data_IF_059345494601
#
_entry.id   IF_059345494601
#
_cell.length_a   1.000
_cell.length_b   1.000
_cell.length_c   1.000
_cell.angle_alpha   90.00
_cell.angle_beta   90.00
_cell.angle_gamma   90.00
#
_symmetry.space_group_name_H-M   'P 1'
#
loop_
_entity.id
_entity.type
_entity.pdbx_description
1 polymer ?
#
# COMPACT_ATOMS: atom_id res chain seq x y z
N UNK A 1 -6.25 -10.51 -8.56
CA UNK A 1 -6.32 -9.95 -9.99
C UNK A 1 -5.28 -9.11 -9.75
N UNK A 2 -4.71 -7.93 -10.64
CA UNK A 2 -3.54 -7.25 -10.88
C UNK A 2 -4.66 -5.88 -11.22
N UNK A 3 -5.56 -5.24 -10.43
CA UNK A 3 -6.63 -4.54 -10.77
C UNK A 3 -5.84 -3.20 -10.38
N UNK A 4 -6.43 -2.06 -11.03
CA UNK A 4 -6.02 -0.76 -11.06
C UNK A 4 -7.04 0.51 -11.04
N UNK A 5 -6.38 1.66 -10.57
CA UNK A 5 -6.98 2.62 -10.77
C UNK A 5 -6.48 3.60 -11.56
N UNK A 6 -7.40 4.52 -12.12
CA UNK A 6 -7.21 5.06 -13.44
C UNK A 6 -6.98 6.47 -12.54
N UNK A 7 -5.84 7.50 -13.01
CA UNK A 7 -6.53 8.92 -12.02
C UNK A 7 -5.99 9.94 -13.14
N UNK A 8 -7.18 10.50 -13.81
CA UNK A 8 -6.92 11.83 -14.73
C UNK A 8 -6.47 13.01 -13.81
N UNK A 9 -6.17 14.13 -14.70
CA UNK A 9 -5.79 15.13 -14.35
C UNK A 9 -6.84 16.02 -13.40
N UNK A 10 -7.97 16.10 -13.72
CA UNK A 10 -9.09 16.14 -13.21
C UNK A 10 -9.82 15.67 -11.96
N UNK A 11 -9.24 14.83 -11.50
CA UNK A 11 -9.43 13.95 -10.66
C UNK A 11 -9.64 14.02 -9.76
N UNK A 12 -10.48 14.36 -8.06
CA UNK A 12 -10.71 14.79 -6.60
C UNK A 12 -9.94 13.70 -5.84
N UNK A 13 -8.42 14.51 -6.09
CA UNK A 13 -7.71 13.57 -4.80
C UNK A 13 -7.59 13.06 -4.00
N UNK A 14 -8.30 14.04 -3.41
CA UNK A 14 -8.82 13.69 -1.39
C UNK A 14 -9.79 12.10 -1.54
N UNK A 15 -10.79 11.96 -2.78
CA UNK A 15 -11.38 10.87 -2.93
C UNK A 15 -10.99 9.86 -3.53
N UNK A 16 -9.59 10.00 -4.14
CA UNK A 16 -8.50 9.14 -4.86
C UNK A 16 -7.42 8.34 -3.88
N UNK A 17 -7.01 9.14 -2.63
CA UNK A 17 -6.10 8.97 -1.44
C UNK A 17 -7.22 8.30 -0.43
N UNK A 18 -8.17 8.29 -0.38
CA UNK A 18 -9.22 7.09 0.53
C UNK A 18 -8.77 5.94 0.32
N UNK A 19 -9.65 6.19 -1.30
CA UNK A 19 -9.87 5.08 -2.37
C UNK A 19 -8.94 4.07 -2.40
N UNK A 20 -7.83 4.47 -2.73
CA UNK A 20 -6.52 3.87 -2.92
C UNK A 20 -6.09 3.07 -1.81
N UNK A 21 -5.89 4.15 -0.83
CA UNK A 21 -5.86 2.98 0.80
C UNK A 21 -6.39 2.42 1.43
N UNK A 22 -7.75 2.23 1.01
CA UNK A 22 -8.49 1.78 1.30
C UNK A 22 -8.36 -0.04 0.26
N UNK A 23 -8.44 0.67 -0.75
CA UNK A 23 -8.12 -0.61 -1.61
C UNK A 23 -6.78 -0.98 -1.64
N UNK A 24 -5.89 -0.72 -1.34
CA UNK A 24 -4.62 -1.25 -1.29
C UNK A 24 -4.47 -2.02 -0.18
N UNK A 25 -4.92 -1.69 1.14
CA UNK A 25 -4.48 -1.75 2.75
C UNK A 25 -5.59 -2.39 2.90
N UNK A 26 -6.75 -2.34 2.84
CA UNK A 26 -8.00 -2.95 3.27
C UNK A 26 -8.00 -4.39 3.41
N UNK A 27 -8.19 -5.54 4.39
CA UNK A 27 -7.88 -6.73 4.55
C UNK A 27 -6.31 -7.41 4.20
N UNK A 28 -5.42 -6.21 4.75
CA UNK A 28 -3.62 -6.02 4.80
C UNK A 28 -3.46 -6.75 2.83
N UNK A 29 -4.39 -6.14 2.14
CA UNK A 29 -4.11 -6.94 0.35
C UNK A 29 -4.71 -7.73 0.32
N UNK A 30 -5.16 -8.47 1.15
CA UNK A 30 -5.07 -9.94 0.89
C UNK A 30 -6.57 -10.17 0.32
N UNK A 31 -6.83 -9.54 -0.97
CA UNK A 31 -8.43 -9.30 -1.78
C UNK A 31 -7.92 -9.64 -2.94
N UNK A 32 -8.67 -10.63 -3.83
CA UNK A 32 -8.61 -10.39 -5.11
C UNK A 32 -9.03 -9.12 -5.98
N UNK A 33 -9.49 -8.26 -5.70
CA UNK A 33 -9.64 -7.14 -5.59
C UNK A 33 -9.36 -5.60 -5.24
N UNK A 34 -8.23 -6.01 -4.51
CA UNK A 34 -7.38 -5.11 -4.23
C UNK A 34 -6.62 -4.35 -5.38
N UNK A 35 -6.12 -3.32 -4.97
CA UNK A 35 -5.16 -2.28 -5.59
C UNK A 35 -3.88 -2.90 -5.83
N UNK A 36 -3.41 -2.79 -6.87
CA UNK A 36 -2.32 -3.30 -7.47
C UNK A 36 -1.46 -2.30 -8.01
N UNK A 37 -1.93 -1.46 -9.01
CA UNK A 37 -1.52 -0.68 -9.85
C UNK A 37 -2.03 0.84 -9.83
N UNK A 38 -1.45 1.73 -9.56
CA UNK A 38 -2.14 3.19 -9.43
C UNK A 38 -1.77 3.66 -10.64
N UNK A 39 -2.13 3.88 -11.72
CA UNK A 39 -2.30 4.80 -12.99
C UNK A 39 -2.41 6.10 -12.93
N UNK A 40 -1.41 7.07 -12.53
CA UNK A 40 -1.99 8.37 -12.51
C UNK A 40 -1.20 9.42 -13.65
N UNK A 41 -1.76 10.55 -14.28
CA UNK A 41 -2.06 11.25 -15.25
C UNK A 41 -0.64 12.51 -14.07
N UNK A 42 0.24 12.69 -15.12
CA UNK A 42 1.60 13.38 -14.83
C UNK A 42 1.66 14.87 -14.08
N UNK A 43 0.47 14.76 -14.44
CA UNK A 43 0.48 16.19 -13.69
C UNK A 43 -0.16 16.15 -12.15
N UNK A 44 -0.62 15.42 -11.74
CA UNK A 44 -1.13 15.00 -10.65
C UNK A 44 -0.01 14.42 -9.80
N UNK A 45 0.32 13.87 -10.32
CA UNK A 45 1.49 12.20 -9.73
C UNK A 45 1.60 12.59 -8.71
N UNK A 46 2.65 13.65 -8.48
CA UNK A 46 3.15 14.09 -7.35
C UNK A 46 2.59 14.58 -5.96
N UNK A 47 1.60 15.34 -6.43
CA UNK A 47 0.99 15.66 -5.15
C UNK A 47 0.00 14.41 -4.72
N UNK A 48 -0.36 13.57 -5.43
CA UNK A 48 -1.19 12.64 -5.14
C UNK A 48 0.03 11.51 -4.44
N UNK A 49 1.29 11.60 -4.84
CA UNK A 49 2.15 10.77 -4.00
C UNK A 49 2.62 11.43 -2.54
N UNK A 50 2.49 12.50 -2.63
CA UNK A 50 2.86 12.92 -1.25
C UNK A 50 1.35 12.39 -0.40
N UNK A 51 0.21 12.87 -0.85
CA UNK A 51 -0.65 12.79 -0.17
C UNK A 51 -0.73 11.50 0.38
N UNK A 52 -0.68 10.37 -0.35
CA UNK A 52 -0.55 9.16 -0.14
C UNK A 52 0.56 8.52 1.13
N UNK A 53 1.41 8.84 0.82
CA UNK A 53 2.91 8.79 2.08
C UNK A 53 2.46 9.15 2.84
N UNK A 54 2.16 10.19 3.28
CA UNK A 54 0.95 10.67 4.38
C UNK A 54 -0.25 10.19 5.13
N UNK A 55 -0.96 9.50 3.94
CA UNK A 55 -2.22 8.77 4.62
C UNK A 55 -1.89 7.60 5.34
N UNK A 56 -0.70 6.40 4.63
CA UNK A 56 -0.57 5.61 4.63
C UNK A 56 0.66 5.55 6.31
N UNK A 57 1.43 6.58 6.42
CA UNK A 57 1.97 7.21 7.89
C UNK A 57 0.68 7.06 8.79
N UNK A 58 -0.30 6.67 8.95
CA UNK A 58 -1.79 7.06 9.54
C UNK A 58 -1.88 5.79 9.86
N UNK A 59 -1.71 4.80 9.37
CA UNK A 59 -1.93 3.26 9.68
C UNK A 59 -1.90 2.91 10.65
N UNK A 60 -2.57 2.02 11.91
CA UNK A 60 -2.19 1.80 12.53
C UNK A 60 -2.43 0.11 12.00
N UNK A 61 -1.02 -1.15 12.40
CA UNK A 61 -0.85 -2.04 12.48
C UNK A 61 -1.45 -2.26 13.80
N UNK A 62 -1.56 -3.85 14.16
CA UNK A 62 -1.94 -4.14 14.92
C UNK A 62 -2.79 -5.64 15.50
N UNK A 63 -3.56 -5.93 16.56
CA UNK A 63 -4.39 -7.30 16.99
C UNK A 63 -5.64 -6.74 16.24
N UNK A 64 -6.21 -7.81 15.38
CA UNK A 64 -7.38 -7.43 14.57
C UNK A 64 -8.58 -7.30 15.70
N UNK A 65 -8.55 -8.12 16.86
CA UNK A 65 -9.54 -7.66 17.83
C UNK A 65 -9.02 -6.27 18.33
N UNK A 66 -8.49 -5.04 18.44
CA UNK A 66 -8.07 -4.15 18.55
C UNK A 66 -9.10 -3.00 17.64
N UNK A 67 -9.96 -2.12 18.40
CA UNK A 67 -10.47 -1.17 17.61
C UNK A 67 -10.49 -0.39 17.04
N UNK A 68 -8.91 -0.16 17.31
CA UNK A 68 -7.65 1.46 16.77
C UNK A 68 -7.30 0.79 15.97
N UNK A 69 -7.07 -0.87 15.57
CA UNK A 69 -6.50 -1.53 15.08
C UNK A 69 -6.97 -1.39 13.05
N UNK A 70 -6.23 -0.80 11.96
CA UNK A 70 -6.49 -0.89 11.09
C UNK A 70 -6.28 -1.86 9.77
N UNK A 71 -5.31 -2.58 10.60
CA UNK A 71 -4.43 -3.38 9.53
C UNK A 71 -4.04 -4.87 10.55
N UNK A 72 -4.56 -5.89 10.84
CA UNK A 72 -3.99 -6.78 11.10
C UNK A 72 -2.56 -7.47 10.11
N UNK A 73 -2.33 -8.58 10.86
CA UNK A 73 -0.98 -9.45 9.77
C UNK A 73 -1.41 -10.29 8.57
N UNK A 74 -0.48 -10.70 7.91
CA UNK A 74 -0.90 -11.40 6.65
C UNK A 74 -1.15 -12.78 7.80
N UNK A 75 -1.72 -13.74 6.28
CA UNK A 75 -2.58 -14.74 6.95
C UNK A 75 -0.97 -15.60 7.53
N UNK A 76 -0.02 -16.28 6.79
CA UNK A 76 1.69 -16.67 7.24
C UNK A 76 2.84 -15.93 7.07
N UNK A 77 3.98 -17.22 7.23
CA UNK A 77 5.05 -16.29 7.08
C UNK A 77 5.45 -15.75 5.34
N UNK A 78 4.86 -16.74 4.72
CA UNK A 78 5.37 -17.21 3.46
C UNK A 78 4.76 -16.08 2.58
N UNK A 79 3.72 -15.78 2.89
CA UNK A 79 2.88 -13.94 2.57
C UNK A 79 3.86 -13.09 2.74
N UNK A 80 4.19 -12.56 4.13
CA UNK A 80 5.28 -12.18 4.43
C UNK A 80 6.16 -12.07 3.21
N UNK A 81 6.75 -13.15 3.19
CA UNK A 81 8.11 -13.25 2.48
C UNK A 81 8.23 -12.96 0.77
N UNK A 82 7.04 -13.53 0.40
CA UNK A 82 6.26 -12.84 -0.62
C UNK A 82 6.26 -11.54 -1.32
N UNK A 83 5.53 -10.76 -0.18
CA UNK A 83 5.27 -9.77 -0.15
C UNK A 83 6.83 -8.46 -0.17
N UNK A 84 7.69 -8.74 0.57
CA UNK A 84 9.18 -8.41 0.93
C UNK A 84 9.91 -9.22 -0.45
N UNK A 85 9.95 -10.12 -1.34
CA UNK A 85 10.61 -10.67 -2.19
C UNK A 85 10.12 -9.56 -3.36
N UNK A 86 8.28 -8.86 -3.58
CA UNK A 86 7.88 -8.45 -4.66
C UNK A 86 8.59 -6.81 -4.46
N UNK A 87 8.66 -6.37 -2.85
CA UNK A 87 8.69 -5.03 -3.06
C UNK A 87 11.16 -5.06 -3.45
N UNK A 88 11.27 -6.00 -3.10
CA UNK A 88 12.64 -6.12 -3.50
C UNK A 88 12.89 -6.18 -4.99
N UNK A 89 12.18 -7.20 -5.64
CA UNK A 89 12.32 -6.79 -6.85
C UNK A 89 12.02 -5.55 -8.02
N UNK A 90 11.05 -4.80 -7.41
CA UNK A 90 10.57 -3.45 -7.64
C UNK A 90 11.31 -2.82 -7.36
N UNK A 91 12.00 -2.36 -6.46
CA UNK A 91 13.33 -1.35 -6.12
C UNK A 91 14.72 -1.62 -6.90
N UNK A 92 15.17 -3.10 -7.37
CA UNK A 92 15.76 -3.77 -8.48
C UNK A 92 15.37 -3.09 -9.45
N UNK A 93 14.15 -2.99 -9.85
CA UNK A 93 13.86 -2.70 -11.21
C UNK A 93 14.07 -1.11 -11.77
N UNK A 94 13.99 -0.36 -10.57
CA UNK A 94 14.42 1.34 -10.57
C UNK A 94 13.46 1.69 -10.01
N UNK A 95 12.32 0.70 -9.30
CA UNK A 95 11.29 1.42 -8.57
C UNK A 95 12.26 2.24 -7.05
N UNK A 96 11.20 3.18 -6.63
CA UNK A 96 11.57 4.15 -5.14
C UNK A 96 10.18 3.79 -4.36
N UNK A 97 10.62 2.82 -3.52
CA UNK A 97 9.80 2.82 -2.20
C UNK A 97 9.51 4.55 -1.30
N UNK A 98 8.32 4.41 -1.21
CA UNK A 98 7.93 6.15 -0.79
C UNK A 98 7.69 5.66 0.58
N UNK A 99 6.92 4.72 0.77
CA UNK A 99 6.49 3.99 2.16
C UNK A 99 6.29 3.12 2.69
N UNK A 100 6.34 2.44 3.53
CA UNK A 100 6.19 1.16 4.32
C UNK A 100 7.41 0.18 3.66
N UNK A 101 7.07 -0.77 3.78
CA UNK A 101 7.54 -1.76 3.28
C UNK A 101 8.63 -3.17 4.60
N UNK A 102 8.57 -2.34 5.79
CA UNK A 102 9.15 -2.52 6.74
C UNK A 102 8.48 -3.96 7.97
N UNK A 103 9.14 -5.04 8.01
CA UNK A 103 8.93 -5.52 9.15
C UNK A 103 8.85 -5.10 10.40
N UNK A 104 7.93 -5.22 11.16
CA UNK A 104 7.85 -4.78 12.56
C UNK A 104 8.47 -5.74 13.62
N UNK A 105 9.29 -5.04 14.50
CA UNK A 105 9.79 -6.29 15.43
C UNK A 105 8.05 -6.59 16.70
N UNK A 106 7.86 -7.56 16.38
CA UNK A 106 6.60 -7.79 17.17
C UNK A 106 5.99 -9.16 16.39
N UNK A 107 5.62 -9.70 17.27
CA UNK A 107 4.80 -11.21 16.97
C UNK A 107 3.72 -11.29 16.15
N UNK A 108 3.70 -12.36 15.00
CA UNK A 108 2.69 -12.43 13.78
C UNK A 108 3.69 -11.86 12.89
N UNK A 109 2.55 -12.05 11.46
CA UNK A 109 3.12 -12.06 10.65
C UNK A 109 2.56 -10.59 9.97
N UNK A 110 3.39 -9.80 10.41
CA UNK A 110 3.04 -8.33 10.02
C UNK A 110 4.09 -7.54 9.31
N UNK A 111 3.80 -6.79 8.52
CA UNK A 111 4.08 -6.24 7.19
C UNK A 111 3.83 -5.00 7.04
N UNK A 112 4.56 -3.60 6.85
CA UNK A 112 4.35 -2.31 6.30
C UNK A 112 3.72 -2.05 5.36
N UNK A 113 2.47 -1.42 4.77
CA UNK A 113 1.79 -1.47 3.55
C UNK A 113 2.83 -0.44 2.87
N UNK A 114 3.49 -0.99 1.60
CA UNK A 114 4.50 -0.65 0.86
C UNK A 114 3.90 0.53 -0.39
N UNK A 115 4.28 1.07 -0.48
CA UNK A 115 4.28 2.27 -1.49
C UNK A 115 5.54 2.38 -2.71
N UNK A 116 5.34 2.02 -3.64
CA UNK A 116 6.62 2.18 -4.79
C UNK A 116 5.93 2.74 -6.03
N UNK A 117 6.61 3.90 -6.63
CA UNK A 117 6.85 4.75 -7.63
C UNK A 117 7.53 4.09 -8.59
N UNK A 118 7.13 3.43 -9.62
CA UNK A 118 8.17 2.86 -10.79
C UNK A 118 8.04 4.49 -11.48
N UNK A 119 9.51 3.92 -12.45
CA UNK A 119 9.90 5.21 -13.72
C UNK A 119 9.37 4.79 -15.10
#
# INVERSE_FOLDING_TARGET
GNNAIIVMDDADLDMVVRASLFSAAGTTGQRCTSLRRLIVHSDVVDDLSDRLVAAFSQIRLGDPLDEDTLIGPLIDQAAVDTSKAAIQIAIEQGGELLAGGNEPDRTGFFLEPAIIRIP
#
